data_IF_279053310007
#
_entry.id   IF_279053310007
#
_cell.length_a   1.000
_cell.length_b   1.000
_cell.length_c   1.000
_cell.angle_alpha   90.00
_cell.angle_beta   90.00
_cell.angle_gamma   90.00
#
_symmetry.space_group_name_H-M   'P 1'
#
loop_
_entity.id
_entity.type
_entity.pdbx_description
1 polymer ?
#
# COMPACT_ATOMS: atom_id res chain seq x y z
N UNK A 1 -7.71 -4.52 4.06
CA UNK A 1 -6.36 -3.17 4.97
C UNK A 1 -6.39 -2.03 4.32
N UNK A 2 -6.47 -1.13 5.76
CA UNK A 2 -6.35 0.49 5.32
C UNK A 2 -5.41 1.20 5.02
N UNK A 3 -5.31 2.07 4.57
CA UNK A 3 -4.32 3.12 3.75
C UNK A 3 -3.76 3.41 5.16
N UNK A 4 -4.37 4.00 6.29
CA UNK A 4 -4.18 4.60 7.20
C UNK A 4 -3.42 3.51 7.98
N UNK A 5 -3.42 2.20 8.10
CA UNK A 5 -3.09 1.61 9.17
C UNK A 5 -1.88 1.00 8.40
N UNK A 6 -1.36 0.80 7.37
CA UNK A 6 -0.15 0.93 6.45
C UNK A 6 0.47 2.01 7.27
N UNK A 7 -0.04 3.40 7.04
CA UNK A 7 0.86 4.76 7.16
C UNK A 7 1.12 5.03 8.49
N UNK A 8 0.47 3.88 9.34
CA UNK A 8 0.64 3.91 10.70
C UNK A 8 2.27 3.07 11.27
N UNK A 9 1.86 1.79 10.95
CA UNK A 9 2.97 1.24 10.61
C UNK A 9 4.66 1.42 9.99
N UNK A 10 4.34 2.25 8.98
CA UNK A 10 5.61 2.82 8.40
C UNK A 10 6.14 4.14 9.68
N UNK A 11 5.32 4.93 9.76
CA UNK A 11 5.63 5.97 10.82
C UNK A 11 6.12 5.56 12.40
N UNK A 12 5.72 4.57 12.83
CA UNK A 12 6.14 3.74 13.77
C UNK A 12 7.63 3.00 13.43
N UNK A 13 7.92 2.35 12.66
CA UNK A 13 9.10 1.74 12.40
C UNK A 13 10.02 2.50 11.35
N UNK A 14 9.90 4.12 11.02
CA UNK A 14 10.67 4.94 11.36
C UNK A 14 10.66 6.09 12.30
N UNK A 15 10.24 5.53 13.65
CA UNK A 15 10.79 5.97 14.71
C UNK A 15 10.27 7.25 15.17
N UNK A 16 8.54 7.33 14.42
CA UNK A 16 7.98 8.56 14.47
C UNK A 16 8.44 10.16 14.05
N UNK A 17 8.98 10.19 13.04
CA UNK A 17 9.52 11.15 12.74
C UNK A 17 9.20 12.52 12.76
N UNK A 18 9.13 14.00 13.46
CA UNK A 18 8.63 15.00 13.37
C UNK A 18 8.62 15.43 12.17
N UNK A 19 9.11 15.32 11.31
CA UNK A 19 9.10 16.04 10.20
C UNK A 19 7.88 15.12 9.19
N UNK A 20 7.47 14.14 9.40
CA UNK A 20 6.50 13.23 8.43
C UNK A 20 4.80 13.44 9.71
N UNK A 21 4.00 13.04 8.56
CA UNK A 21 2.55 12.53 9.70
C UNK A 21 1.77 11.48 9.06
N UNK A 22 1.22 10.88 9.57
CA UNK A 22 0.29 9.98 8.96
C UNK A 22 -0.20 10.30 8.24
N UNK A 23 -1.07 11.18 7.91
CA UNK A 23 -1.91 11.59 6.60
C UNK A 23 -0.99 11.78 5.90
N UNK A 24 0.14 12.10 5.71
CA UNK A 24 0.76 12.41 4.66
C UNK A 24 1.68 11.17 4.23
N UNK A 25 1.67 9.59 4.76
CA UNK A 25 2.24 8.79 4.61
C UNK A 25 1.43 7.98 3.86
N UNK A 26 -0.13 8.11 4.30
CA UNK A 26 -1.61 7.65 4.00
C UNK A 26 -1.79 8.12 2.14
N UNK A 27 -1.05 9.48 2.78
CA UNK A 27 -1.85 9.85 0.56
C UNK A 27 -0.44 9.68 -0.06
N UNK A 28 0.85 9.27 0.47
CA UNK A 28 1.41 8.63 -0.14
C UNK A 28 1.10 7.21 -0.64
N UNK A 29 0.88 6.65 0.17
CA UNK A 29 0.49 4.97 -0.25
C UNK A 29 -0.50 5.17 -0.55
N UNK A 30 -1.47 5.85 -0.52
CA UNK A 30 -2.64 5.88 -1.83
C UNK A 30 -2.57 6.45 -3.22
N UNK A 31 -1.74 7.06 -3.28
CA UNK A 31 -1.00 7.48 -4.40
C UNK A 31 -0.26 6.47 -5.08
N UNK A 32 0.40 5.44 -4.81
CA UNK A 32 1.55 5.21 -5.05
C UNK A 32 1.23 3.22 -5.00
N UNK A 33 -0.32 3.25 -5.16
CA UNK A 33 -0.90 1.84 -5.03
C UNK A 33 -0.51 0.77 -6.48
N UNK A 34 -1.18 2.04 -7.38
CA UNK A 34 -0.47 1.80 -8.70
C UNK A 34 0.80 1.32 -9.05
N UNK A 35 1.78 1.96 -8.71
CA UNK A 35 3.29 1.38 -8.79
C UNK A 35 3.33 0.16 -8.00
N UNK A 36 2.94 -0.27 -7.61
CA UNK A 36 2.74 -1.56 -6.40
C UNK A 36 1.90 -2.24 -7.17
N UNK A 37 1.13 -2.35 -7.93
CA UNK A 37 0.33 -3.21 -9.18
C UNK A 37 1.22 -3.61 -10.24
N UNK A 38 2.36 -2.88 -10.86
CA UNK A 38 3.02 -2.62 -11.85
C UNK A 38 4.19 -3.79 -11.31
N UNK A 39 4.81 -3.33 -9.84
CA UNK A 39 5.96 -4.30 -9.55
C UNK A 39 5.03 -5.80 -9.23
N UNK A 40 4.02 -5.74 -8.83
CA UNK A 40 3.65 -6.78 -8.42
C UNK A 40 2.68 -8.07 -9.45
N UNK A 41 2.38 -7.28 -10.60
CA UNK A 41 1.57 -7.41 -11.84
C UNK A 41 0.15 -7.85 -10.88
N UNK A 42 -0.26 -7.06 -10.38
CA UNK A 42 -1.63 -7.47 -9.56
C UNK A 42 -2.59 -5.84 -9.76
N UNK A 43 -3.95 -6.11 -9.29
CA UNK A 43 -4.76 -5.27 -9.71
C UNK A 43 -5.89 -4.28 -8.02
N UNK A 44 -4.97 -4.04 -7.60
CA UNK A 44 -5.25 -3.62 -5.87
C UNK A 44 -5.90 -2.09 -6.38
N UNK A 45 -6.87 -1.83 -5.25
CA UNK A 45 -7.64 -0.85 -6.03
C UNK A 45 -7.89 0.16 -4.24
N UNK A 46 -8.17 0.96 -4.18
CA UNK A 46 -8.32 2.03 -2.58
C UNK A 46 -9.65 2.24 -3.12
N UNK A 47 -10.53 2.17 -2.47
CA UNK A 47 -12.11 2.19 -1.54
C UNK A 47 -11.82 3.95 -1.56
N UNK A 48 -12.91 4.66 -2.07
CA UNK A 48 -13.12 5.52 -1.78
C UNK A 48 -13.83 5.97 -0.29
N UNK A 49 -14.84 5.22 0.26
CA UNK A 49 -15.84 5.34 0.78
C UNK A 49 -15.00 4.63 2.15
N UNK A 50 -13.99 3.50 1.82
CA UNK A 50 -13.12 2.87 3.56
C UNK A 50 -12.08 3.01 3.28
N UNK A 51 -10.97 3.45 2.35
CA UNK A 51 -9.62 3.35 2.18
C UNK A 51 -9.10 2.42 2.24
N UNK A 52 -9.92 1.16 2.09
CA UNK A 52 -9.40 0.11 2.38
C UNK A 52 -8.34 -0.52 0.95
N UNK A 53 -7.26 -0.76 1.12
CA UNK A 53 -6.81 -1.64 -0.32
C UNK A 53 -6.91 -3.19 -0.77
N UNK A 54 -7.98 -3.39 -1.74
CA UNK A 54 -8.54 -4.47 -1.84
C UNK A 54 -8.17 -4.88 -3.95
N UNK A 55 -8.08 -6.26 -3.84
CA UNK A 55 -8.08 -6.38 -5.07
C UNK A 55 -9.30 -7.53 -5.67
N UNK A 56 -9.60 -7.17 -6.83
CA UNK A 56 -10.95 -8.20 -7.27
C UNK A 56 -10.45 -9.17 -8.05
N UNK A 57 -10.80 -10.32 -7.39
CA UNK A 57 -10.15 -11.57 -8.31
C UNK A 57 -10.57 -11.68 -9.79
N UNK A 58 -12.02 -11.32 -10.05
CA UNK A 58 -12.52 -11.54 -10.90
C UNK A 58 -11.86 -10.73 -12.34
N UNK A 59 -11.14 -9.61 -11.83
CA UNK A 59 -10.62 -8.66 -12.42
C UNK A 59 -9.49 -9.16 -12.74
N UNK A 60 -8.82 -9.63 -12.09
CA UNK A 60 -7.17 -10.17 -12.64
C UNK A 60 -7.18 -11.64 -12.68
N UNK A 61 -8.39 -12.07 -13.29
CA UNK A 61 -8.20 -13.37 -13.67
C UNK A 61 -7.99 -14.41 -12.53
N UNK A 62 -7.24 -14.16 -11.86
CA UNK A 62 -7.25 -15.05 -10.68
C UNK A 62 -8.09 -16.20 -10.17
N UNK A 63 -7.79 -17.33 -9.96
CA UNK A 63 -8.79 -18.03 -9.71
C UNK A 63 -8.81 -18.13 -8.30
N UNK A 64 -10.24 -18.08 -7.80
CA UNK A 64 -11.04 -17.84 -6.22
C UNK A 64 -9.87 -19.32 -5.89
N UNK A 65 -9.10 -19.66 -4.68
CA UNK A 65 -8.51 -20.69 -3.84
C UNK A 65 -10.03 -21.19 -3.11
N UNK A 66 -11.19 -20.74 -2.68
CA UNK A 66 -11.96 -21.49 -1.74
C UNK A 66 -13.20 -21.70 -2.88
N UNK A 67 -13.50 -22.57 -2.93
CA UNK A 67 -15.43 -23.41 -3.12
C UNK A 67 -16.11 -22.66 -2.90
N UNK A 68 -16.02 -21.41 -2.02
CA UNK A 68 -17.04 -20.74 -1.66
C UNK A 68 -17.03 -19.27 -2.33
N UNK A 69 -16.45 -19.33 -3.43
CA UNK A 69 -16.20 -18.13 -4.43
C UNK A 69 -17.32 -17.82 -5.31
N UNK A 70 -18.66 -18.60 -4.99
CA UNK A 70 -20.09 -18.19 -5.22
C UNK A 70 -20.38 -17.05 -4.59
N UNK A 71 -19.41 -16.43 -3.55
CA UNK A 71 -19.19 -14.93 -3.05
C UNK A 71 -18.97 -14.10 -4.26
N UNK A 72 -20.21 -13.32 -4.68
CA UNK A 72 -19.27 -12.84 -5.46
C UNK A 72 -18.94 -11.73 -5.19
N UNK A 73 -18.51 -11.41 -4.14
CA UNK A 73 -17.08 -10.41 -4.22
C UNK A 73 -15.80 -10.78 -3.53
N UNK A 74 -15.22 -11.74 -4.53
CA UNK A 74 -14.30 -12.19 -4.11
C UNK A 74 -13.22 -11.08 -4.01
N UNK A 75 -12.52 -10.56 -3.42
CA UNK A 75 -11.99 -9.38 -2.88
C UNK A 75 -10.83 -9.98 -2.04
N UNK A 76 -9.44 -9.62 -2.47
CA UNK A 76 -8.43 -10.19 -1.65
C UNK A 76 -7.91 -8.75 -1.24
N UNK A 77 -7.50 -8.81 0.17
CA UNK A 77 -6.64 -7.97 0.88
C UNK A 77 -5.43 -8.34 0.69
N UNK A 78 -4.99 -6.88 0.97
CA UNK A 78 -2.90 -6.89 0.91
C UNK A 78 -2.57 -7.84 1.32
N UNK A 79 -1.83 -8.83 1.15
CA UNK A 79 -0.98 -9.77 2.24
C UNK A 79 0.18 -9.41 2.80
N UNK A 80 0.82 -10.13 3.59
CA UNK A 80 1.69 -9.25 4.49
C UNK A 80 3.20 -9.23 3.12
N UNK A 81 3.22 -10.16 2.50
CA UNK A 81 4.55 -10.09 1.34
C UNK A 81 4.33 -8.63 0.41
N UNK A 82 2.79 -8.45 0.08
CA UNK A 82 2.99 -6.79 -0.52
C UNK A 82 2.47 -5.98 0.28
N UNK A 83 2.45 -6.20 1.46
CA UNK A 83 2.56 -4.97 2.75
C UNK A 83 4.43 -4.51 2.49
N UNK A 84 4.44 -5.77 2.39
CA UNK A 84 6.13 -5.62 2.90
C UNK A 84 6.71 -4.68 1.47
N UNK A 85 6.15 -4.93 0.22
CA UNK A 85 6.73 -4.37 -1.34
C UNK A 85 6.41 -2.91 -0.82
N UNK A 86 5.21 -2.49 0.03
CA UNK A 86 4.46 -1.03 -0.89
C UNK A 86 5.67 -0.21 0.55
N UNK A 87 6.27 -1.01 1.94
CA UNK A 87 6.34 -0.25 3.12
C UNK A 87 8.22 0.21 2.01
N UNK A 88 8.51 -1.09 1.04
CA UNK A 88 10.38 -0.72 1.07
C UNK A 88 10.12 0.21 0.06
N UNK A 89 9.29 0.55 -0.56
CA UNK A 89 9.05 1.31 -1.34
C UNK A 89 8.61 2.95 -0.70
N UNK A 90 7.67 3.23 0.15
CA UNK A 90 8.02 3.76 0.76
C UNK A 90 9.25 4.62 1.13
N UNK A 91 9.63 3.27 2.04
CA UNK A 91 11.57 3.49 2.58
C UNK A 91 12.09 4.05 2.15
N UNK A 92 12.49 3.66 0.74
CA UNK A 92 12.98 4.83 -0.65
C UNK A 92 12.97 5.79 -1.02
N UNK A 93 11.51 6.47 -0.92
CA UNK A 93 11.56 7.42 -1.31
C UNK A 93 11.31 8.39 -0.42
N UNK A 94 11.29 7.80 1.05
CA UNK A 94 11.95 8.76 2.22
C UNK A 94 13.23 8.87 2.75
N UNK A 95 14.25 7.72 2.60
CA UNK A 95 15.84 8.22 2.49
C UNK A 95 16.29 9.01 1.04
N UNK A 96 15.40 8.59 -0.22
CA UNK A 96 15.54 9.80 -0.94
C UNK A 96 15.98 11.29 -0.99
N UNK A 97 14.69 11.32 -0.37
CA UNK A 97 14.51 12.73 0.53
C UNK A 97 14.95 13.48 1.36
N UNK A 98 15.43 12.48 2.14
CA UNK A 98 16.29 12.94 3.00
C UNK A 98 18.06 13.16 2.58
N UNK A 99 18.26 12.29 1.77
CA UNK A 99 19.47 12.15 0.79
C UNK A 99 19.51 13.98 0.09
N UNK A 100 18.45 13.91 -0.38
CA UNK A 100 18.66 15.37 -1.32
C UNK A 100 18.49 16.53 -0.27
N UNK A 101 18.16 16.30 0.75
CA UNK A 101 17.33 17.36 1.32
C UNK A 101 19.54 18.09 2.06
N UNK A 102 19.71 16.35 2.30
CA UNK A 102 21.80 16.62 3.57
C UNK A 102 22.40 17.36 2.18
N UNK A 103 21.80 17.05 0.85
CA UNK A 103 22.77 17.19 -0.17
C UNK A 103 23.06 19.12 -0.42
N UNK A 104 21.96 19.29 0.14
CA UNK A 104 21.49 21.07 -0.40
C UNK A 104 20.82 21.27 -1.83
N UNK A 105 19.89 20.34 -1.78
CA UNK A 105 19.32 20.91 -3.09
C UNK A 105 18.28 22.24 -2.23
#
# INVERSE_FOLDING_TARGET
MKVVDIADEIFRELSEPSTLSIPAIAYWVRSNVGELNNYLNTSFRVSHETFEITEQVEATGREPTSFNSSVDNDTLELQFEEKAVLKKMYNVHYYDQQLRSTLGA
#
